data_IF_973793238788
#
_entry.id   IF_973793238788
#
_cell.length_a   1.000
_cell.length_b   1.000
_cell.length_c   1.000
_cell.angle_alpha   90.00
_cell.angle_beta   90.00
_cell.angle_gamma   90.00
#
_symmetry.space_group_name_H-M   'P 1'
#
loop_
_entity.id
_entity.type
_entity.pdbx_description
1 polymer ?
#
# COMPACT_ATOMS: atom_id res chain seq x y z
N UNK A 1 21.49 25.08 -15.32
CA UNK A 1 20.57 24.84 -15.59
C UNK A 1 20.39 23.29 -15.55
N UNK A 2 19.36 22.73 -15.07
CA UNK A 2 19.53 21.29 -14.99
C UNK A 2 18.40 21.29 -15.65
N UNK A 3 18.82 20.79 -17.59
CA UNK A 3 17.65 20.27 -18.24
C UNK A 3 16.71 19.61 -17.79
N UNK A 4 15.05 19.45 -18.01
CA UNK A 4 14.13 19.17 -17.54
C UNK A 4 14.02 17.80 -18.28
N UNK A 5 14.59 17.69 -19.17
CA UNK A 5 13.95 16.50 -20.30
C UNK A 5 15.67 15.84 -20.73
N UNK A 6 15.94 14.83 -19.97
CA UNK A 6 16.97 14.03 -20.98
C UNK A 6 16.70 12.95 -22.38
N UNK A 7 15.35 13.11 -22.38
CA UNK A 7 14.77 12.42 -23.82
C UNK A 7 14.94 13.48 -25.04
N UNK A 8 14.89 14.76 -24.66
CA UNK A 8 14.77 15.66 -25.69
C UNK A 8 16.28 15.56 -25.88
N UNK A 9 17.47 16.04 -24.84
CA UNK A 9 18.77 16.20 -25.20
C UNK A 9 19.22 15.36 -26.10
N UNK A 10 18.71 13.96 -25.80
CA UNK A 10 19.74 12.81 -26.67
C UNK A 10 19.16 12.64 -28.30
N UNK A 11 17.78 13.00 -28.07
CA UNK A 11 17.16 13.30 -29.45
C UNK A 11 17.55 14.44 -30.46
N UNK A 12 17.92 15.45 -29.97
CA UNK A 12 18.61 16.74 -30.44
C UNK A 12 19.83 17.08 -30.62
N UNK A 13 20.52 16.52 -29.64
CA UNK A 13 22.50 16.52 -29.63
C UNK A 13 22.81 15.16 -29.86
N UNK A 14 22.93 14.28 -29.69
CA UNK A 14 23.52 12.92 -29.94
C UNK A 14 23.09 12.00 -30.94
N UNK A 15 21.85 12.34 -31.46
CA UNK A 15 21.24 11.40 -32.58
C UNK A 15 20.92 9.94 -32.67
N UNK A 16 20.81 10.26 -31.30
CA UNK A 16 20.45 8.80 -30.53
C UNK A 16 19.33 8.82 -29.83
N UNK A 17 18.35 8.67 -30.18
CA UNK A 17 16.67 8.30 -29.95
C UNK A 17 17.14 7.70 -28.41
N UNK A 18 16.67 7.69 -27.54
CA UNK A 18 16.23 6.44 -26.38
C UNK A 18 15.32 5.68 -26.91
N UNK A 19 15.61 4.24 -26.22
CA UNK A 19 14.25 3.49 -26.94
C UNK A 19 13.29 3.88 -26.61
N UNK A 20 11.64 3.86 -27.50
CA UNK A 20 10.64 3.90 -26.60
C UNK A 20 10.21 2.68 -26.31
N UNK A 21 10.22 3.17 -24.87
CA UNK A 21 9.50 2.44 -23.48
C UNK A 21 8.10 1.84 -23.90
N UNK A 22 8.25 0.76 -24.20
CA UNK A 22 7.16 -0.09 -24.67
C UNK A 22 6.21 -0.03 -23.79
N UNK A 23 5.60 1.05 -23.04
CA UNK A 23 4.15 0.34 -22.52
C UNK A 23 3.58 -0.77 -22.61
N UNK A 24 3.71 -1.34 -22.31
CA UNK A 24 2.54 -2.88 -22.50
C UNK A 24 1.11 -2.59 -22.48
N UNK A 25 0.26 -3.18 -23.55
CA UNK A 25 -1.08 -3.11 -23.30
C UNK A 25 -1.89 -3.65 -22.40
N UNK A 26 -0.97 -4.48 -21.22
CA UNK A 26 -1.82 -4.84 -20.28
C UNK A 26 -1.77 -3.68 -19.08
N UNK A 27 -2.09 -1.92 -19.17
CA UNK A 27 -1.91 -1.17 -18.32
C UNK A 27 -3.54 -0.73 -18.35
N UNK A 28 -3.96 -0.31 -17.01
CA UNK A 28 -5.36 -0.30 -16.84
C UNK A 28 -5.36 1.62 -17.02
N UNK A 29 -6.30 1.80 -17.57
CA UNK A 29 -7.09 3.93 -17.94
C UNK A 29 -7.83 3.66 -16.43
N UNK A 30 -7.89 5.04 -16.02
CA UNK A 30 -8.61 5.85 -14.98
C UNK A 30 -9.90 5.12 -15.75
N UNK A 31 -10.69 5.15 -16.46
CA UNK A 31 -12.04 5.02 -16.90
C UNK A 31 -12.22 3.25 -16.53
N UNK A 32 -11.19 2.24 -17.15
CA UNK A 32 -11.62 1.33 -16.72
C UNK A 32 -11.81 0.64 -15.48
N UNK A 33 -10.56 1.73 -14.30
CA UNK A 33 -10.64 1.42 -12.72
C UNK A 33 -11.95 2.62 -12.27
N UNK A 34 -12.55 3.71 -13.07
CA UNK A 34 -13.66 3.99 -12.18
C UNK A 34 -14.82 3.18 -12.53
N UNK A 35 -14.53 2.87 -13.66
CA UNK A 35 -16.21 1.36 -14.07
C UNK A 35 -15.57 0.18 -13.14
N UNK A 36 -15.13 -0.20 -12.12
CA UNK A 36 -15.11 -1.17 -11.47
C UNK A 36 -15.90 -0.99 -10.12
N UNK A 37 -17.14 -0.62 -10.61
CA UNK A 37 -17.66 -0.49 -9.32
C UNK A 37 -18.85 -2.21 -8.95
N UNK A 38 -19.19 -1.96 -7.69
CA UNK A 38 -19.85 -3.40 -6.89
C UNK A 38 -21.35 -2.61 -6.74
N UNK A 39 -21.54 -1.31 -6.98
CA UNK A 39 -23.59 -0.98 -6.15
C UNK A 39 -23.43 -1.28 -4.80
N UNK A 40 -22.44 -1.19 -3.88
CA UNK A 40 -22.57 -0.84 -2.56
C UNK A 40 -22.55 0.77 -1.68
N UNK A 41 -23.13 0.88 -1.37
CA UNK A 41 -23.01 2.34 -0.56
C UNK A 41 -21.48 2.52 0.05
N UNK A 42 -21.36 3.81 0.38
CA UNK A 42 -19.82 3.94 0.73
C UNK A 42 -19.79 3.61 1.88
N UNK A 43 -18.78 3.41 2.28
CA UNK A 43 -18.47 2.97 4.03
C UNK A 43 -19.57 1.64 4.41
N UNK A 44 -19.93 0.91 3.68
CA UNK A 44 -20.85 -0.32 3.58
C UNK A 44 -19.79 -1.68 3.84
N UNK A 45 -19.55 -2.31 4.17
CA UNK A 45 -18.83 -3.69 4.10
C UNK A 45 -19.31 -5.30 3.49
N UNK A 46 -18.87 -5.40 2.37
CA UNK A 46 -19.45 -6.92 2.15
C UNK A 46 -19.37 -8.10 3.20
N UNK A 47 -20.42 -8.36 3.09
CA UNK A 47 -20.78 -9.55 4.29
C UNK A 47 -19.55 -10.67 3.94
N UNK A 48 -19.03 -10.73 2.71
CA UNK A 48 -18.21 -11.70 2.20
C UNK A 48 -16.64 -11.42 3.06
N UNK A 49 -16.31 -10.09 3.14
CA UNK A 49 -15.28 -9.47 4.10
C UNK A 49 -14.56 -9.86 5.22
N UNK A 50 -13.35 -10.78 5.29
CA UNK A 50 -12.99 -10.94 6.60
C UNK A 50 -12.01 -10.58 7.10
N UNK A 51 -11.20 -9.50 6.54
CA UNK A 51 -10.50 -8.56 6.93
C UNK A 51 -10.83 -7.14 6.34
N UNK A 52 -10.52 -6.19 7.08
CA UNK A 52 -10.41 -4.57 7.06
C UNK A 52 -9.58 -4.17 7.32
N UNK A 53 -8.84 -3.34 6.12
CA UNK A 53 -7.86 -2.61 6.46
C UNK A 53 -7.61 -1.42 6.49
N UNK A 54 -6.73 -0.61 6.78
CA UNK A 54 -6.34 1.17 5.88
C UNK A 54 -5.34 1.37 5.77
N UNK A 55 -4.94 1.89 4.90
CA UNK A 55 -3.70 2.78 4.92
C UNK A 55 -3.51 4.51 4.71
N UNK A 56 -2.70 4.99 5.77
CA UNK A 56 -2.35 5.97 5.61
C UNK A 56 -0.81 6.84 5.33
N UNK A 57 -1.59 7.55 3.63
CA UNK A 57 -0.41 8.43 3.40
C UNK A 57 -0.13 9.65 3.59
N UNK A 58 1.23 9.64 4.34
CA UNK A 58 1.62 11.33 4.51
C UNK A 58 2.38 12.28 3.73
N UNK A 59 1.55 13.31 3.08
CA UNK A 59 1.91 14.21 2.07
C UNK A 59 1.90 15.52 2.27
N UNK A 60 2.81 15.88 3.59
CA UNK A 60 3.55 17.54 4.14
C UNK A 60 1.60 18.14 4.59
N UNK A 61 0.85 18.71 3.43
CA UNK A 61 0.06 19.35 3.38
C UNK A 61 -1.41 18.63 4.08
N UNK A 62 -1.57 16.97 3.71
CA UNK A 62 -2.56 16.33 3.67
C UNK A 62 -2.19 14.96 3.96
N UNK A 63 -3.49 14.14 4.54
CA UNK A 63 -3.15 12.35 4.81
C UNK A 63 -4.01 12.35 3.92
N UNK A 64 -3.54 11.50 2.54
CA UNK A 64 -4.89 10.26 2.19
C UNK A 64 -4.68 9.37 2.84
N UNK A 65 -6.09 8.54 2.59
CA UNK A 65 -5.93 7.29 2.73
C UNK A 65 -7.21 6.62 2.09
N UNK A 66 -6.90 5.37 2.25
CA UNK A 66 -7.87 4.18 2.01
C UNK A 66 -8.48 3.04 2.64
N UNK A 67 -9.82 2.71 2.93
CA UNK A 67 -10.05 1.66 3.38
C UNK A 67 -10.74 0.56 2.74
N UNK A 68 -10.38 -0.67 2.60
CA UNK A 68 -10.63 -1.95 1.81
C UNK A 68 -10.90 -3.37 2.94
N UNK A 69 -11.69 -3.62 2.22
CA UNK A 69 -12.18 -5.38 3.04
C UNK A 69 -12.04 -5.89 1.80
N UNK A 70 -11.47 -7.20 2.20
CA UNK A 70 -11.12 -8.59 2.06
C UNK A 70 -11.45 -9.56 2.37
N UNK A 71 -11.93 -10.59 1.52
CA UNK A 71 -11.87 -12.10 1.40
C UNK A 71 -10.19 -12.62 1.83
N UNK A 72 -10.42 -13.88 2.50
CA UNK A 72 -9.04 -14.79 2.73
C UNK A 72 -8.79 -15.14 1.19
N UNK A 73 -8.94 -14.19 -0.08
CA UNK A 73 -8.18 -14.72 -1.26
C UNK A 73 -7.96 -13.72 -2.29
N UNK A 74 -8.33 -12.52 -1.32
CA UNK A 74 -8.10 -11.69 -2.17
C UNK A 74 -8.86 -10.86 -3.05
N UNK A 75 -10.18 -11.27 -3.11
CA UNK A 75 -11.33 -10.61 -3.51
C UNK A 75 -11.70 -9.55 -2.45
N UNK A 76 -11.84 -8.54 -2.99
CA UNK A 76 -11.20 -6.97 -2.09
C UNK A 76 -12.50 -5.95 -2.48
N UNK A 77 -13.06 -5.11 -1.92
CA UNK A 77 -13.67 -4.19 -1.90
C UNK A 77 -13.39 -2.76 -1.11
N UNK A 78 -12.86 -1.62 -2.30
CA UNK A 78 -12.88 -0.05 -2.14
C UNK A 78 -14.16 0.04 -0.92
N UNK A 79 -13.61 0.29 0.19
CA UNK A 79 -14.81 0.67 1.05
C UNK A 79 -15.19 1.98 1.40
N UNK A 80 -13.90 2.91 1.57
CA UNK A 80 -13.76 4.21 1.88
C UNK A 80 -12.70 4.84 1.21
N UNK A 81 -12.69 6.01 1.01
CA UNK A 81 -11.48 6.79 0.86
C UNK A 81 -11.14 7.93 1.20
N UNK A 82 -10.00 8.91 1.11
CA UNK A 82 -10.14 10.71 1.06
C UNK A 82 -8.92 11.03 1.36
N UNK A 83 -8.76 11.89 2.08
CA UNK A 83 -8.03 12.96 2.34
C UNK A 83 -8.48 13.45 3.88
N UNK A 84 -7.24 13.94 4.89
CA UNK A 84 -7.60 14.70 5.80
C UNK A 84 -6.83 15.78 5.61
N UNK A 85 -7.49 16.73 5.97
CA UNK A 85 -8.58 17.50 6.07
C UNK A 85 -9.10 17.03 4.95
N UNK A 86 -10.71 16.96 4.89
CA UNK A 86 -11.74 16.69 3.72
C UNK A 86 -11.37 17.88 2.89
N UNK A 87 -11.39 18.21 1.38
CA UNK A 87 -11.30 19.55 0.81
C UNK A 87 -12.63 19.51 0.13
N UNK A 88 -13.97 18.93 0.57
CA UNK A 88 -14.94 19.55 0.73
C UNK A 88 -15.48 19.64 -1.08
N UNK A 89 -14.57 18.99 -2.17
CA UNK A 89 -14.87 19.23 -3.26
C UNK A 89 -14.38 17.33 -3.75
N UNK A 90 -14.80 17.56 -5.05
CA UNK A 90 -15.25 16.27 -5.74
C UNK A 90 -13.52 16.27 -6.32
N UNK A 91 -13.43 16.86 -7.10
CA UNK A 91 -12.27 16.69 -7.27
C UNK A 91 -10.63 18.05 -6.81
N UNK A 92 -9.62 17.73 -6.66
CA UNK A 92 -8.31 17.71 -5.86
C UNK A 92 -7.06 17.51 -6.49
N UNK A 93 -6.28 18.28 -6.64
CA UNK A 93 -4.75 18.07 -6.65
C UNK A 93 -3.94 18.30 -5.09
N UNK A 94 -3.34 17.51 -4.43
CA UNK A 94 -2.35 18.26 -3.68
C UNK A 94 -1.71 19.57 -3.59
N UNK A 95 -1.41 20.29 -4.79
CA UNK A 95 -0.62 21.59 -5.23
C UNK A 95 -2.21 22.52 -4.84
N UNK A 96 -2.94 22.59 -5.32
CA UNK A 96 -4.34 23.23 -4.88
C UNK A 96 -5.00 23.18 -3.75
N UNK A 97 -4.25 22.13 -3.07
CA UNK A 97 -5.47 21.69 -1.95
C UNK A 97 -5.50 23.30 -0.85
N UNK A 98 -6.52 23.09 -0.07
CA UNK A 98 -7.25 24.54 0.48
C UNK A 98 -7.35 24.56 1.78
N UNK A 99 -7.84 23.04 2.23
CA UNK A 99 -7.78 22.67 3.89
C UNK A 99 -6.81 21.70 4.30
N UNK A 100 -5.72 22.20 5.15
CA UNK A 100 -4.70 21.79 5.30
C UNK A 100 -3.99 21.21 6.51
N UNK A 101 -3.32 20.32 6.59
CA UNK A 101 -2.89 19.80 8.15
C UNK A 101 -2.43 21.18 9.30
N UNK A 102 -1.35 22.02 8.26
CA UNK A 102 -1.55 23.51 8.99
C UNK A 102 -2.46 24.34 9.54
N UNK A 103 -3.17 24.16 8.53
CA UNK A 103 -4.95 24.95 8.59
C UNK A 103 -5.57 24.32 9.74
N UNK A 104 -5.06 22.96 9.66
CA UNK A 104 -6.26 22.46 10.81
C UNK A 104 -5.72 22.38 12.34
N UNK A 105 -4.65 22.56 12.49
CA UNK A 105 -3.95 22.49 13.85
C UNK A 105 -3.26 23.89 14.26
N UNK A 106 -4.02 25.17 14.17
CA UNK A 106 -3.08 26.36 14.30
C UNK A 106 -1.98 26.47 15.59
N UNK A 107 -1.33 27.25 15.13
CA UNK A 107 -0.12 27.00 15.84
C UNK A 107 1.34 26.34 15.86
N UNK A 108 1.34 25.00 15.09
CA UNK A 108 1.84 23.70 15.14
C UNK A 108 3.02 24.01 14.04
N UNK A 109 4.27 23.40 14.42
CA UNK A 109 5.20 23.28 13.00
C UNK A 109 4.45 22.12 12.26
N UNK A 110 5.49 21.70 11.07
CA UNK A 110 5.01 20.56 10.51
C UNK A 110 4.89 19.37 11.21
N UNK A 111 5.76 18.99 11.73
CA UNK A 111 5.58 17.66 12.59
C UNK A 111 4.54 17.64 13.55
N UNK A 112 4.32 18.88 14.26
CA UNK A 112 2.92 19.34 14.90
C UNK A 112 1.65 18.94 14.16
N UNK A 113 2.11 19.23 13.32
CA UNK A 113 0.51 19.34 12.34
C UNK A 113 0.20 17.74 11.93
N UNK A 114 1.02 16.91 11.55
CA UNK A 114 1.43 16.12 11.08
C UNK A 114 1.14 14.91 11.97
N UNK A 115 1.16 15.19 13.53
CA UNK A 115 0.63 14.59 14.43
C UNK A 115 -0.77 14.55 14.91
N UNK A 116 -1.27 15.73 14.74
CA UNK A 116 -2.42 17.09 14.98
C UNK A 116 -3.46 15.62 14.01
N UNK A 117 -3.08 16.13 12.97
CA UNK A 117 -3.86 14.93 11.48
C UNK A 117 -3.77 13.33 11.68
N UNK A 118 -3.16 12.91 12.33
CA UNK A 118 -2.74 11.31 12.17
C UNK A 118 -3.57 10.77 13.66
N UNK A 119 -3.66 11.41 14.84
CA UNK A 119 -4.57 11.88 15.64
C UNK A 119 -5.78 11.84 15.19
N UNK A 120 -6.48 12.87 14.54
CA UNK A 120 -8.01 12.95 14.04
C UNK A 120 -8.43 12.05 13.01
N UNK A 121 -7.72 12.15 12.57
CA UNK A 121 -7.95 10.98 11.28
C UNK A 121 -8.35 9.41 11.56
N UNK A 122 -7.33 8.69 12.48
CA UNK A 122 -7.24 7.71 13.15
C UNK A 122 -8.28 7.73 14.40
N UNK A 123 -8.93 8.43 14.92
CA UNK A 123 -10.32 8.14 15.81
C UNK A 123 -11.33 8.37 14.57
N UNK A 124 -11.42 8.71 13.79
CA UNK A 124 -12.50 8.96 12.74
C UNK A 124 -12.77 7.22 11.70
N UNK A 125 -11.10 7.20 11.58
CA UNK A 125 -11.35 5.65 10.85
C UNK A 125 -11.45 4.37 12.18
N UNK A 126 -10.51 4.54 13.19
CA UNK A 126 -10.37 3.53 14.04
C UNK A 126 -11.20 3.43 15.11
N UNK A 127 -11.44 4.50 15.42
CA UNK A 127 -13.11 4.64 16.33
C UNK A 127 -14.03 4.48 15.75
N UNK A 128 -14.56 4.34 14.62
CA UNK A 128 -15.61 4.35 13.77
C UNK A 128 -15.88 2.67 13.83
N UNK A 129 -17.15 2.06 14.07
CA UNK A 129 -17.58 0.58 13.62
C UNK A 129 -18.32 0.72 12.15
N UNK A 130 -17.86 0.23 11.60
CA UNK A 130 -18.30 -0.28 10.50
C UNK A 130 -19.45 -0.82 10.14
N UNK A 131 -20.00 -1.13 9.12
CA UNK A 131 -21.61 -1.82 9.31
C UNK A 131 -21.35 -2.43 7.88
N UNK A 132 -21.57 -4.31 8.51
CA UNK A 132 -21.50 -5.39 7.20
C UNK A 132 -22.65 -5.25 6.25
N UNK A 133 -23.13 -5.50 5.64
CA UNK A 133 -23.95 -6.28 4.81
C UNK A 133 -25.16 -6.83 6.24
N UNK A 134 -24.79 -7.53 6.73
CA UNK A 134 -25.51 -7.99 7.51
C UNK A 134 -26.24 -7.71 9.09
N UNK A 135 -25.52 -6.09 9.29
CA UNK A 135 -25.59 -5.28 10.46
C UNK A 135 -25.05 -5.52 11.02
N UNK A 136 -23.86 -6.64 11.23
CA UNK A 136 -22.84 -6.68 11.97
C UNK A 136 -21.71 -5.07 11.82
N UNK A 137 -21.46 -5.03 12.97
CA UNK A 137 -20.38 -4.24 13.22
C UNK A 137 -18.97 -4.66 12.81
N UNK A 138 -17.84 -4.29 12.27
CA UNK A 138 -16.67 -4.39 11.67
C UNK A 138 -15.88 -3.57 12.40
N UNK A 139 -14.30 -3.76 12.75
CA UNK A 139 -13.34 -2.57 12.84
C UNK A 139 -12.09 -3.05 12.49
N UNK A 140 -11.92 -2.00 11.74
CA UNK A 140 -10.33 -1.97 11.03
C UNK A 140 -9.10 -2.92 11.93
N UNK A 141 -8.88 -4.44 11.68
CA UNK A 141 -7.84 -4.84 11.99
C UNK A 141 -6.35 -4.60 11.40
N UNK A 142 -5.83 -3.84 10.85
CA UNK A 142 -5.09 -3.18 10.55
C UNK A 142 -5.07 -1.59 10.04
N UNK A 143 -3.57 -1.03 10.13
CA UNK A 143 -3.69 0.52 9.78
C UNK A 143 -2.48 0.61 9.41
N UNK A 144 -2.00 0.64 8.80
CA UNK A 144 -0.50 1.15 8.07
C UNK A 144 -0.47 2.58 8.01
N UNK A 145 0.59 3.31 8.07
CA UNK A 145 1.11 4.70 7.88
C UNK A 145 2.46 4.17 7.02
N UNK A 146 2.27 5.61 6.06
CA UNK A 146 3.76 5.31 4.98
C UNK A 146 4.65 6.47 5.93
N UNK A 147 5.78 5.76 6.44
CA UNK A 147 6.89 6.20 6.71
C UNK A 147 8.05 6.53 5.81
N UNK A 148 8.15 7.18 4.96
CA UNK A 148 9.20 7.13 3.93
C UNK A 148 9.53 8.35 3.59
N UNK A 149 8.56 9.48 3.83
CA UNK A 149 9.26 10.74 3.86
C UNK A 149 9.77 10.87 4.75
N UNK A 150 11.08 10.93 4.25
CA UNK A 150 12.03 11.98 5.91
C UNK A 150 11.60 12.28 6.88
N UNK A 151 10.93 13.75 6.49
CA UNK A 151 10.45 14.65 7.30
C UNK A 151 9.36 14.54 8.08
N UNK A 152 8.33 13.42 8.29
CA UNK A 152 7.44 12.50 8.30
C UNK A 152 7.83 11.51 9.30
N UNK A 153 9.18 11.11 8.85
CA UNK A 153 9.30 9.23 9.95
C UNK A 153 9.39 9.32 11.23
N UNK A 154 9.94 10.09 12.12
CA UNK A 154 9.94 10.28 14.05
C UNK A 154 8.78 10.54 13.65
N UNK A 155 8.04 11.27 13.47
CA UNK A 155 6.76 11.36 13.89
C UNK A 155 5.63 10.57 13.44
N UNK A 156 5.59 9.77 12.68
CA UNK A 156 4.89 8.66 12.16
C UNK A 156 5.03 7.75 13.49
N UNK A 157 6.64 7.53 13.39
CA UNK A 157 7.14 6.39 14.46
C UNK A 157 6.38 6.29 15.92
N UNK A 158 6.70 8.45 16.39
CA UNK A 158 6.24 7.87 17.73
C UNK A 158 4.71 7.88 17.83
N UNK A 159 4.23 8.45 16.76
CA UNK A 159 2.34 8.69 17.05
C UNK A 159 2.05 6.55 16.99
N UNK A 160 2.39 5.89 16.32
CA UNK A 160 2.35 4.65 16.20
C UNK A 160 2.28 4.12 17.47
N UNK A 161 3.10 4.46 18.38
CA UNK A 161 3.93 4.14 19.52
C UNK A 161 2.94 4.55 20.44
N UNK A 162 2.31 5.74 20.77
CA UNK A 162 2.08 6.49 21.89
C UNK A 162 0.42 6.43 21.66
N UNK A 163 -0.26 5.93 20.23
CA UNK A 163 -1.92 6.26 20.09
C UNK A 163 -2.44 5.26 20.93
N UNK A 164 -3.67 5.53 21.08
CA UNK A 164 -4.14 4.32 21.76
C UNK A 164 -4.29 3.55 20.81
N UNK A 165 -4.96 3.35 19.80
CA UNK A 165 -4.81 2.40 18.66
C UNK A 165 -3.05 1.41 18.01
N UNK A 166 -2.37 1.61 19.03
CA UNK A 166 -0.97 1.10 19.01
C UNK A 166 -0.65 -0.46 18.39
N UNK A 167 -1.98 -1.14 18.69
CA UNK A 167 -1.95 -2.62 18.69
C UNK A 167 -2.06 -3.05 17.10
N UNK A 168 -3.16 -1.96 16.00
CA UNK A 168 -3.01 -2.12 15.13
C UNK A 168 -2.72 -1.33 13.82
N UNK A 169 -2.19 0.05 14.68
CA UNK A 169 -1.52 0.78 13.83
C UNK A 169 0.05 0.49 13.96
N UNK A 170 0.71 0.35 12.47
CA UNK A 170 2.44 0.43 12.33
C UNK A 170 3.03 0.66 11.14
N UNK A 171 4.16 1.69 11.49
CA UNK A 171 4.66 2.50 10.26
C UNK A 171 5.25 1.59 8.95
N UNK A 172 4.94 2.27 7.79
CA UNK A 172 5.27 1.12 6.81
C UNK A 172 6.99 1.65 5.95
N UNK A 173 7.08 1.06 5.30
CA UNK A 173 8.05 1.66 4.21
C UNK A 173 7.97 0.83 2.66
N UNK A 174 7.44 1.40 1.85
CA UNK A 174 7.93 1.03 0.65
C UNK A 174 9.30 0.71 0.13
N UNK A 175 9.81 -0.54 -0.28
CA UNK A 175 11.20 -0.55 -0.98
C UNK A 175 10.88 -0.77 -2.53
N UNK A 176 11.48 -0.09 -3.31
CA UNK A 176 11.66 -0.71 -4.97
C UNK A 176 12.41 -1.45 -4.77
N UNK A 177 12.13 -2.65 -5.32
CA UNK A 177 12.59 -3.61 -5.64
C UNK A 177 12.75 -3.96 -7.44
N UNK A 178 13.75 -3.49 -7.86
CA UNK A 178 13.84 -3.70 -9.30
C UNK A 178 14.67 -5.21 -9.39
N UNK A 179 14.43 -5.01 -10.68
CA UNK A 179 15.14 -6.97 -11.85
C UNK A 179 16.68 -6.81 -11.27
N UNK A 180 17.43 -5.80 -10.74
CA UNK A 180 18.66 -5.97 -10.46
C UNK A 180 18.78 -6.27 -8.89
N UNK A 181 17.57 -5.32 -8.24
CA UNK A 181 17.85 -5.95 -6.54
C UNK A 181 17.60 -7.44 -5.97
N UNK A 182 18.14 -7.48 -5.07
CA UNK A 182 17.84 -8.45 -4.19
C UNK A 182 16.13 -9.00 -3.61
N UNK A 183 15.42 -9.36 -4.18
CA UNK A 183 14.21 -9.99 -3.68
C UNK A 183 13.95 -10.19 -2.12
N UNK A 184 12.80 -9.76 -1.60
CA UNK A 184 12.73 -10.12 0.18
C UNK A 184 12.50 -11.33 0.25
N UNK A 185 12.25 -12.85 -0.63
CA UNK A 185 12.43 -13.97 -1.01
C UNK A 185 14.11 -14.27 -0.65
N UNK A 186 15.03 -13.70 -0.90
CA UNK A 186 16.51 -14.16 -0.83
C UNK A 186 17.14 -13.34 0.51
N UNK A 187 16.31 -12.65 1.24
CA UNK A 187 16.92 -11.74 2.66
C UNK A 187 17.24 -13.03 3.86
N UNK A 188 18.21 -13.02 4.36
CA UNK A 188 17.99 -13.73 5.59
C UNK A 188 17.77 -13.44 6.90
N UNK A 189 16.78 -14.77 7.03
CA UNK A 189 15.62 -14.18 8.15
C UNK A 189 16.35 -14.75 9.23
N UNK A 190 16.44 -13.42 10.00
CA UNK A 190 16.54 -13.29 11.77
C UNK A 190 15.52 -13.99 12.63
N UNK A 191 16.47 -14.51 13.94
CA UNK A 191 15.22 -15.22 14.68
C UNK A 191 14.46 -13.98 14.88
N UNK A 192 12.96 -13.86 15.05
CA UNK A 192 11.86 -13.31 15.50
C UNK A 192 12.00 -11.99 14.03
N UNK A 193 12.26 -12.17 13.41
CA UNK A 193 11.56 -11.72 12.18
C UNK A 193 10.21 -11.89 11.72
N UNK A 194 8.87 -11.35 11.27
CA UNK A 194 8.08 -11.64 10.64
C UNK A 194 8.20 -11.16 9.18
N UNK A 195 7.74 -12.61 8.32
CA UNK A 195 7.97 -12.62 6.95
C UNK A 195 6.65 -13.20 6.46
N UNK A 196 5.86 -12.49 5.44
CA UNK A 196 5.13 -13.09 4.34
C UNK A 196 4.77 -12.90 3.21
N UNK A 197 4.41 -12.58 2.38
CA UNK A 197 4.23 -12.29 0.93
C UNK A 197 5.09 -11.23 0.13
N UNK A 198 6.24 -10.99 0.35
CA UNK A 198 6.69 -9.91 -0.39
C UNK A 198 6.64 -8.86 0.45
N UNK A 199 6.49 -8.73 1.70
CA UNK A 199 6.98 -7.88 3.38
C UNK A 199 7.75 -8.35 4.31
N UNK A 200 7.90 -7.80 5.47
CA UNK A 200 8.66 -8.54 6.62
C UNK A 200 8.79 -7.48 7.55
N UNK A 201 8.64 -7.86 8.45
CA UNK A 201 8.63 -6.98 9.98
C UNK A 201 10.05 -7.21 10.79
N UNK A 202 10.73 -6.62 10.36
CA UNK A 202 12.46 -6.99 11.11
C UNK A 202 12.35 -7.13 12.88
N UNK A 203 12.86 -7.44 13.06
CA UNK A 203 13.18 -7.96 14.93
C UNK A 203 13.89 -6.47 15.16
N UNK A 204 13.29 -5.59 16.06
CA UNK A 204 14.20 -4.90 16.76
C UNK A 204 15.42 -5.35 17.20
N UNK A 205 16.50 -4.93 17.04
CA UNK A 205 17.88 -4.98 17.24
C UNK A 205 18.69 -3.34 17.66
N UNK A 206 18.69 -3.17 19.85
CA UNK A 206 18.90 -1.70 19.99
C UNK A 206 17.80 -1.17 20.38
N UNK A 207 18.06 -0.21 21.40
CA UNK A 207 17.51 0.51 22.13
C UNK A 207 16.32 1.65 21.55
N UNK A 208 17.06 1.59 19.55
CA UNK A 208 16.20 2.75 19.31
C UNK A 208 15.46 2.57 18.19
N UNK A 209 15.31 1.02 17.26
CA UNK A 209 14.37 0.64 16.62
C UNK A 209 13.09 0.95 16.64
N UNK A 210 11.86 1.38 15.90
CA UNK A 210 10.54 1.24 16.06
C UNK A 210 10.38 -0.30 14.84
N UNK A 211 9.20 -0.92 15.72
CA UNK A 211 8.53 -2.01 14.56
C UNK A 211 7.99 -0.71 13.44
N UNK A 212 7.89 -1.63 12.43
CA UNK A 212 7.90 -1.06 11.14
C UNK A 212 7.65 -2.36 9.96
N UNK A 213 6.51 -2.15 9.34
CA UNK A 213 6.56 -3.47 7.74
C UNK A 213 7.60 -2.71 6.72
N UNK A 214 8.15 -3.34 6.31
CA UNK A 214 8.66 -3.14 4.51
C UNK A 214 8.41 -4.61 3.87
N UNK A 215 7.69 -3.77 2.61
CA UNK A 215 7.35 -4.18 1.67
C UNK A 215 7.57 -4.02 -0.15
N UNK A 216 8.12 -4.65 -0.77
CA UNK A 216 8.55 -4.41 -1.96
C UNK A 216 6.94 -3.63 -2.96
N UNK A 217 7.11 -2.73 -3.73
CA UNK A 217 6.26 -1.48 -3.93
C UNK A 217 5.99 -2.28 -5.52
N UNK A 218 7.46 -2.48 -6.24
CA UNK A 218 7.20 -2.99 -7.55
C UNK A 218 5.51 -4.39 -7.54
N UNK A 219 6.52 -4.96 -6.50
CA UNK A 219 5.92 -6.53 -6.66
C UNK A 219 4.04 -6.18 -5.66
N UNK A 220 3.92 -5.69 -4.99
CA UNK A 220 2.52 -4.94 -4.73
C UNK A 220 1.63 -4.02 -5.56
N UNK A 221 2.28 -2.97 -6.25
CA UNK A 221 1.50 -2.57 -7.27
C UNK A 221 1.16 -3.60 -8.37
N UNK A 222 2.04 -4.02 -9.03
CA UNK A 222 1.56 -5.34 -10.03
C UNK A 222 0.40 -6.04 -9.84
N UNK A 223 0.53 -6.76 -7.86
CA UNK A 223 -0.30 -7.62 -7.50
C UNK A 223 -1.31 -6.65 -7.39
N UNK A 224 -1.95 -5.63 -7.04
CA UNK A 224 -3.34 -4.18 -6.85
C UNK A 224 -3.83 -4.41 -8.49
N UNK A 225 -2.70 -4.05 -8.68
CA UNK A 225 -3.51 -3.34 -10.55
C UNK A 225 -3.72 -5.03 -10.80
N UNK A 226 -3.40 -6.20 -10.45
CA UNK A 226 -4.11 -7.64 -11.54
C UNK A 226 -5.79 -7.60 -10.75
N UNK A 227 -5.26 -7.15 -9.49
CA UNK A 227 -6.75 -7.65 -9.05
C UNK A 227 -7.69 -6.88 -9.84
N UNK A 228 -7.21 -5.79 -10.06
CA UNK A 228 -8.22 -4.07 -10.33
C UNK A 228 -8.72 -5.07 -12.07
N UNK A 229 -7.98 -5.67 -12.15
CA UNK A 229 -7.93 -6.17 -13.71
C UNK A 229 -8.71 -7.01 -13.86
N UNK A 230 -8.93 -7.91 -12.77
CA UNK A 230 -9.90 -9.38 -12.68
C UNK A 230 -11.39 -9.10 -12.99
N UNK A 231 -11.88 -9.65 -13.71
CA UNK A 231 -13.35 -8.91 -14.05
C UNK A 231 -14.24 -8.74 -12.93
N UNK A 232 -15.26 -8.42 -13.05
CA UNK A 232 -16.23 -8.20 -11.65
C UNK A 232 -16.99 -9.64 -11.39
N UNK A 233 -17.21 -10.28 -10.75
CA UNK A 233 -17.75 -11.43 -9.91
C UNK A 233 -16.34 -12.59 -10.12
N UNK A 234 -15.25 -12.55 -10.75
CA UNK A 234 -14.36 -13.63 -10.57
C UNK A 234 -13.59 -13.49 -9.09
N UNK A 235 -12.85 -14.45 -8.42
CA UNK A 235 -11.85 -14.20 -7.58
C UNK A 235 -11.07 -13.88 -7.54
N UNK A 236 -11.05 -13.01 -6.45
CA UNK A 236 -9.61 -12.05 -6.73
C UNK A 236 -10.00 -10.74 -7.57
N UNK A 237 -10.64 -10.35 -7.37
CA UNK A 237 -11.15 -9.17 -8.00
C UNK A 237 -11.48 -8.42 -7.28
N UNK A 238 -10.83 -6.99 -7.56
CA UNK A 238 -10.81 -5.87 -6.80
C UNK A 238 -11.97 -4.82 -7.05
N UNK A 239 -12.69 -4.09 -6.71
CA UNK A 239 -14.14 -3.26 -7.18
C UNK A 239 -13.92 -2.52 -5.86
N UNK A 240 -15.07 -1.37 -6.52
CA UNK A 240 -15.04 0.04 -5.57
C UNK A 240 -16.39 0.27 -5.48
N UNK A 241 -16.26 0.92 -3.70
CA UNK A 241 -18.31 1.22 -3.61
C UNK A 241 -18.93 2.22 -4.60
N UNK A 242 -20.20 2.45 -4.73
CA UNK A 242 -21.21 3.28 -5.18
C UNK A 242 -21.40 3.24 -6.69
N UNK A 243 -22.04 3.74 -7.02
CA UNK A 243 -23.22 3.71 -8.33
C UNK A 243 -22.66 4.24 -9.52
N UNK A 244 -21.79 5.07 -9.60
CA UNK A 244 -21.42 6.44 -10.86
C UNK A 244 -20.46 6.46 -10.76
N UNK A 245 -19.95 5.99 -11.96
CA UNK A 245 -18.48 6.37 -12.41
C UNK A 245 -17.75 7.53 -12.13
N UNK A 246 -18.32 8.17 -12.30
CA UNK A 246 -17.80 9.89 -12.38
C UNK A 246 -17.47 10.20 -10.95
N UNK A 247 -17.74 10.10 -9.90
CA UNK A 247 -17.18 10.17 -8.58
C UNK A 247 -16.14 9.72 -8.33
N UNK A 248 -15.59 8.64 -9.13
CA UNK A 248 -14.24 7.84 -8.96
C UNK A 248 -13.36 8.75 -9.79
N UNK A 249 -13.56 9.18 -10.69
CA UNK A 249 -12.97 9.76 -11.48
C UNK A 249 -10.99 10.05 -11.23
N UNK A 250 -10.77 11.38 -9.97
CA UNK A 250 -9.85 11.71 -9.41
C UNK A 250 -9.06 10.18 -8.70
N UNK A 251 -9.89 9.62 -8.04
CA UNK A 251 -9.20 8.21 -7.43
C UNK A 251 -8.90 7.95 -8.26
N UNK A 252 -9.15 7.16 -9.56
CA UNK A 252 -8.90 6.06 -10.49
C UNK A 252 -7.87 6.78 -11.32
N UNK A 253 -7.64 8.32 -11.88
CA UNK A 253 -6.73 8.78 -12.01
C UNK A 253 -5.04 8.67 -11.15
N UNK A 254 -5.17 8.91 -9.82
CA UNK A 254 -3.96 8.47 -9.10
C UNK A 254 -3.61 7.17 -9.01
N UNK A 255 -4.58 6.12 -9.24
CA UNK A 255 -4.49 5.01 -9.22
C UNK A 255 -3.85 4.52 -10.45
N UNK A 256 -3.88 4.97 -11.58
CA UNK A 256 -3.57 5.31 -12.53
C UNK A 256 -2.46 6.08 -13.32
N UNK A 257 -1.86 6.54 -12.22
CA UNK A 257 -0.70 8.38 -12.13
C UNK A 257 0.77 7.64 -12.13
N UNK A 258 0.99 5.93 -11.92
CA UNK A 258 1.90 5.44 -12.34
C UNK A 258 1.95 4.27 -13.99
N UNK A 259 2.85 3.99 -13.82
CA UNK A 259 2.86 2.94 -15.19
C UNK A 259 3.93 1.83 -15.13
N UNK A 260 3.90 1.11 -15.52
CA UNK A 260 4.87 -0.26 -14.98
C UNK A 260 5.71 -0.37 -16.90
N UNK A 261 7.27 -0.90 -16.56
CA UNK A 261 7.71 -1.38 -17.80
C UNK A 261 8.25 -2.79 -17.16
N UNK A 262 8.27 -4.02 -17.84
CA UNK A 262 8.79 -5.29 -17.87
C UNK A 262 10.30 -5.06 -18.13
N UNK A 263 10.93 -5.17 -16.82
CA UNK A 263 12.32 -5.08 -16.83
C UNK A 263 13.54 -7.03 -16.48
N UNK A 264 13.80 -7.04 -17.38
CA UNK A 264 14.43 -8.49 -17.13
C UNK A 264 16.04 -8.40 -16.83
N UNK A 265 16.59 -8.84 -15.24
CA UNK A 265 17.53 -8.80 -14.68
C UNK A 265 18.25 -10.19 -13.61
N UNK A 266 19.06 -10.55 -13.62
CA UNK A 266 19.51 -11.53 -12.59
C UNK A 266 18.35 -12.87 -12.96
N UNK A 267 18.22 -12.97 -14.44
CA UNK A 267 17.45 -13.93 -14.32
C UNK A 267 15.97 -14.32 -14.35
N UNK A 268 15.29 -13.00 -13.76
CA UNK A 268 13.99 -12.69 -13.59
C UNK A 268 13.34 -11.31 -13.81
N UNK A 269 12.20 -11.54 -14.68
CA UNK A 269 11.52 -10.23 -14.84
C UNK A 269 10.20 -9.64 -13.94
N UNK A 270 10.50 -8.47 -14.03
CA UNK A 270 10.10 -7.73 -12.56
C UNK A 270 9.04 -6.52 -13.68
N UNK A 271 8.39 -6.33 -13.08
CA UNK A 271 7.40 -5.30 -13.48
C UNK A 271 7.94 -3.70 -12.83
N UNK A 272 8.71 -2.83 -13.27
CA UNK A 272 9.01 -1.80 -12.48
C UNK A 272 8.20 -0.69 -12.78
N UNK A 273 7.53 0.11 -11.95
CA UNK A 273 6.55 0.99 -11.54
C UNK A 273 7.62 2.24 -11.61
N UNK A 274 7.00 3.16 -12.38
CA UNK A 274 7.24 4.53 -12.92
C UNK A 274 6.43 5.93 -12.35
N UNK A 275 6.59 6.55 -12.10
CA UNK A 275 5.18 7.78 -12.20
C UNK A 275 5.50 8.39 -13.27
N UNK A 276 3.80 8.97 -13.71
CA UNK A 276 3.80 9.76 -14.90
C UNK A 276 4.11 11.05 -14.61
N UNK A 277 5.30 12.00 -15.68
CA UNK A 277 5.10 13.42 -15.13
C UNK A 277 4.21 14.13 -15.28
N UNK A 278 2.82 14.13 -16.19
CA UNK A 278 1.67 14.41 -16.44
C UNK A 278 0.86 14.43 -15.00
N UNK A 279 1.09 13.18 -14.42
CA UNK A 279 0.17 13.38 -13.36
C UNK A 279 0.73 13.17 -11.89
N UNK A 280 1.28 13.74 -11.11
CA UNK A 280 2.24 13.73 -10.27
C UNK A 280 1.77 13.03 -8.84
N UNK A 281 0.30 13.39 -8.55
CA UNK A 281 -0.28 12.68 -7.55
C UNK A 281 -0.66 10.72 -7.65
N UNK A 282 -0.29 10.51 -7.16
CA UNK A 282 -0.55 9.10 -6.62
C UNK A 282 -0.86 8.46 -5.53
N UNK A 283 -1.05 9.31 -4.56
CA UNK A 283 -1.12 9.01 -3.21
C UNK A 283 -2.46 7.66 -2.91
N UNK A 284 -3.29 7.65 -3.31
CA UNK A 284 -4.23 6.61 -3.53
C UNK A 284 -3.82 5.53 -3.60
N UNK A 285 -3.07 5.07 -5.43
CA UNK A 285 -2.22 3.86 -5.44
C UNK A 285 -1.68 3.55 -4.14
N UNK A 286 -0.90 4.17 -3.85
CA UNK A 286 0.10 4.10 -2.81
C UNK A 286 -0.44 3.74 -0.86
N UNK A 287 -1.94 4.50 -0.82
CA UNK A 287 -2.56 3.85 -0.20
C UNK A 287 -3.44 2.23 -0.37
N UNK A 288 -4.01 1.77 -1.34
CA UNK A 288 -4.94 1.26 -1.78
C UNK A 288 -3.82 -0.31 -1.90
N UNK A 289 -2.58 0.18 -2.47
CA UNK A 289 -1.31 -0.63 -2.18
C UNK A 289 -0.97 -1.72 -0.64
N UNK A 290 -0.95 -0.50 -0.15
CA UNK A 290 -0.88 -0.77 1.31
C UNK A 290 -1.55 -1.04 2.30
N UNK A 291 -3.05 -1.07 1.72
CA UNK A 291 -4.51 -1.85 2.34
C UNK A 291 -4.28 -3.02 1.95
N UNK A 292 -3.84 -3.45 0.68
CA UNK A 292 -3.59 -4.99 0.21
C UNK A 292 -2.03 -6.03 1.38
N UNK A 293 -1.17 -4.95 1.41
CA UNK A 293 -0.12 -5.25 2.43
C UNK A 293 -0.96 -6.03 3.63
N UNK A 294 -1.51 -4.83 4.12
CA UNK A 294 -2.26 -5.16 5.82
C UNK A 294 -3.04 -5.83 5.74
N UNK A 295 -3.49 -6.75 4.50
CA UNK A 295 -4.76 -7.83 4.58
C UNK A 295 -3.71 -9.03 4.60
N UNK A 296 -2.67 -8.85 3.61
CA UNK A 296 -1.77 -10.25 3.82
C UNK A 296 -1.05 -10.46 4.89
N UNK A 297 -0.70 -9.25 6.01
CA UNK A 297 -0.35 -9.44 7.36
C UNK A 297 -1.70 -10.07 8.42
N UNK A 298 -2.57 -10.14 7.89
CA UNK A 298 -3.63 -10.36 8.66
C UNK A 298 -4.14 -11.80 8.00
N UNK A 299 -3.96 -12.28 6.89
CA UNK A 299 -3.81 -13.68 6.71
C UNK A 299 -4.16 -13.99 5.53
N UNK A 300 -4.83 -13.25 4.41
CA UNK A 300 -5.28 -12.81 3.16
C UNK A 300 -4.27 -13.10 2.03
N UNK A 301 -4.65 -14.66 1.41
CA UNK A 301 -4.09 -15.12 0.74
C UNK A 301 -4.61 -15.56 -0.56
N UNK A 302 -3.75 -14.85 -1.48
CA UNK A 302 -4.22 -15.16 -3.21
C UNK A 302 -3.32 -16.67 -3.46
N UNK A 303 -4.68 -17.92 -3.71
CA UNK A 303 -4.25 -19.04 -4.17
C UNK A 303 -3.12 -19.13 -5.30
N UNK A 304 -1.82 -19.83 -5.06
CA UNK A 304 -0.64 -20.08 -5.94
C UNK A 304 0.15 -18.63 -5.65
N UNK A 305 -0.23 -17.54 -4.42
CA UNK A 305 0.63 -16.71 -4.34
C UNK A 305 1.82 -17.48 -3.05
N UNK A 306 1.67 -18.34 -2.51
CA UNK A 306 1.96 -18.95 -1.56
C UNK A 306 3.54 -19.66 -1.65
N UNK A 307 4.27 -18.81 -0.81
CA UNK A 307 5.61 -19.93 -0.89
C UNK A 307 5.33 -21.19 -0.02
N UNK A 308 6.11 -22.26 -0.38
CA UNK A 308 6.37 -23.48 0.26
C UNK A 308 6.96 -23.07 1.61
N UNK A 309 5.64 -23.42 2.72
CA UNK A 309 6.42 -23.06 4.04
C UNK A 309 7.52 -24.31 3.94
N UNK A 310 8.41 -23.95 4.26
CA UNK A 310 10.02 -24.97 4.29
C UNK A 310 9.24 -25.91 5.75
N UNK A 311 9.52 -26.87 5.58
CA UNK A 311 9.09 -27.87 6.62
C UNK A 311 10.25 -27.27 7.80
N UNK A 312 8.72 -27.40 8.74
CA UNK A 312 9.75 -26.82 10.09
C UNK A 312 10.39 -27.43 10.52
N UNK A 313 11.74 -28.01 10.45
CA UNK A 313 13.05 -28.94 11.12
C UNK A 313 12.45 -28.72 12.43
N UNK A 314 12.50 -30.21 12.63
CA UNK A 314 11.73 -30.33 14.00
C UNK A 314 13.32 -30.13 15.10
N UNK A 315 13.21 -29.15 15.72
CA UNK A 315 14.87 -29.08 16.97
C UNK A 315 14.86 -30.86 17.49
N UNK A 316 15.78 -31.46 17.00
CA UNK A 316 16.31 -32.68 17.34
C UNK A 316 16.71 -32.04 18.62
N UNK A 317 16.63 -33.20 19.71
CA UNK A 317 17.15 -32.71 20.75
C UNK A 317 18.67 -33.41 20.81
N UNK A 318 19.85 -32.56 21.62
CA UNK A 318 21.12 -33.53 21.95
C UNK A 318 20.99 -34.28 22.02
N UNK A 319 20.30 -35.17 22.80
CA UNK A 319 19.78 -36.35 23.22
C UNK A 319 19.44 -37.51 21.95
N UNK A 320 18.91 -37.17 21.56
CA UNK A 320 18.30 -37.82 20.02
C UNK A 320 19.46 -37.74 18.88
N UNK A 321 20.30 -36.47 19.03
CA UNK A 321 21.51 -36.62 18.31
C UNK A 321 22.73 -37.58 18.33
N UNK A 322 22.72 -37.73 19.65
CA UNK A 322 23.95 -39.15 20.44
C UNK A 322 23.43 -40.37 20.01
N UNK A 323 21.51 -40.45 20.03
CA UNK A 323 21.52 -41.58 20.45
C UNK A 323 21.80 -42.20 18.58
N UNK A 324 21.37 -41.10 17.62
CA UNK A 324 21.48 -41.70 15.79
C UNK A 324 23.00 -41.86 15.58
N UNK A 325 23.97 -40.83 16.84
CA UNK A 325 25.18 -41.46 16.58
C UNK A 325 26.06 -42.86 17.27
N UNK A 326 25.35 -43.33 17.89
CA UNK A 326 25.73 -44.90 18.39
C UNK A 326 24.84 -46.04 17.53
N UNK A 327 23.87 -45.88 16.79
CA UNK A 327 23.77 -46.58 15.50
C UNK A 327 25.01 -46.45 14.78
#
# INVERSE_FOLDING_TARGET
LKLQDEAAFFAEYQNEPLPEETVGADQLTADQVAAKINHMPRARVPIAGNHLTAFIDVQGKLLFYVVAAWEDDFTGYVVDYGSYPDQQRTYFTLRDARHTLANASEGTGLEGSIYAGLESLTDQLLGREWQRDDGAAMKIGRCLIDANWGHSTDVVYQFCRQSPHASILLPSHGRFVGASSNPFSEYKRRPGDRVGLNWRVPTIHGKRVIRHVIYDTNWWKSFTHARLAVSMGDRGCLSIFGDRPDQHRMFAEQVTAEYFVRTEGRGRTVDEWKARPEQPDNHWLDCLVGCAVAASMQGALLFGTDRPIAPKRKRVSFKEMQQRRRQ
#
